data_IF_645964631248
#
_entry.id   IF_645964631248
#
_cell.length_a   1.000
_cell.length_b   1.000
_cell.length_c   1.000
_cell.angle_alpha   90.00
_cell.angle_beta   90.00
_cell.angle_gamma   90.00
#
_symmetry.space_group_name_H-M   'P 1'
#
loop_
_entity.id
_entity.type
_entity.pdbx_description
1 polymer ?
#
# COMPACT_ATOMS: atom_id res chain seq x y z
N UNK A 1 -20.90 -0.61 -5.25
CA UNK A 1 -19.95 0.52 -5.48
C UNK A 1 -18.50 0.07 -5.59
N UNK A 2 -18.21 0.75 -6.92
CA UNK A 2 -16.64 0.14 -7.10
C UNK A 2 -15.60 0.91 -6.07
N UNK A 3 -14.49 -0.39 -5.46
CA UNK A 3 -13.71 0.24 -4.45
C UNK A 3 -12.72 1.92 -5.62
N UNK A 4 -12.24 2.51 -4.98
CA UNK A 4 -11.30 3.54 -5.56
C UNK A 4 -9.89 2.83 -5.24
N UNK A 5 -9.41 2.26 -6.78
CA UNK A 5 -8.23 2.37 -6.89
C UNK A 5 -6.65 3.40 -6.35
N UNK A 6 -5.74 3.21 -5.43
CA UNK A 6 -4.98 3.94 -4.80
C UNK A 6 -3.60 3.32 -4.96
N UNK A 7 -2.47 4.25 -5.41
CA UNK A 7 -1.15 3.52 -5.62
C UNK A 7 -0.77 4.51 -4.52
N UNK A 8 -0.13 3.98 -3.31
CA UNK A 8 0.78 4.76 -2.27
C UNK A 8 2.35 4.61 -2.21
N UNK A 9 3.04 5.58 -2.29
CA UNK A 9 4.70 5.47 -2.77
C UNK A 9 5.31 5.99 -1.45
N UNK A 10 6.08 4.95 -1.01
CA UNK A 10 6.32 5.53 -0.08
C UNK A 10 6.14 4.99 1.52
N UNK A 11 6.64 3.92 2.27
CA UNK A 11 5.83 3.47 3.58
C UNK A 11 6.72 4.15 4.75
N UNK A 12 7.05 5.56 4.89
CA UNK A 12 7.56 6.20 6.20
C UNK A 12 7.11 5.91 7.04
N UNK A 13 7.28 6.46 8.07
CA UNK A 13 6.93 6.20 9.50
C UNK A 13 5.02 6.96 9.50
N UNK A 14 4.56 7.49 8.75
CA UNK A 14 3.67 8.64 8.63
C UNK A 14 2.73 7.28 7.46
N UNK A 15 3.66 7.24 6.44
CA UNK A 15 2.89 6.75 5.45
C UNK A 15 2.30 4.93 5.71
N UNK A 16 3.51 4.32 6.20
CA UNK A 16 2.32 3.17 6.42
C UNK A 16 1.24 2.90 6.91
N UNK A 17 1.24 3.42 8.48
CA UNK A 17 -0.21 3.54 8.95
C UNK A 17 -1.41 4.18 8.28
N UNK A 18 -0.92 5.42 6.73
CA UNK A 18 -2.18 6.06 6.30
C UNK A 18 -2.45 5.03 5.39
N UNK A 19 -1.46 4.32 4.31
CA UNK A 19 -1.87 3.33 3.44
C UNK A 19 -2.49 2.02 4.03
N UNK A 20 -2.61 1.24 5.34
CA UNK A 20 -3.72 1.12 6.24
C UNK A 20 -4.99 1.48 6.22
N UNK A 21 -4.81 3.00 6.67
CA UNK A 21 -5.68 3.45 6.76
C UNK A 21 -7.14 3.33 5.31
N UNK A 22 -6.11 3.63 4.43
CA UNK A 22 -7.11 3.39 3.11
C UNK A 22 -7.64 2.06 2.94
N UNK A 23 -6.84 1.14 3.24
CA UNK A 23 -7.97 -0.18 2.84
C UNK A 23 -8.84 -0.52 4.11
N UNK A 24 -8.57 -0.05 5.50
CA UNK A 24 -9.94 0.20 5.90
C UNK A 24 -11.17 0.77 5.59
N UNK A 25 -11.09 1.83 4.80
CA UNK A 25 -11.91 2.86 4.38
C UNK A 25 -12.33 2.20 2.66
N UNK A 26 -11.83 0.82 2.78
CA UNK A 26 -12.42 0.13 1.14
C UNK A 26 -11.56 0.67 0.22
N UNK A 27 -10.77 1.22 0.14
CA UNK A 27 -10.13 1.27 -0.97
C UNK A 27 -8.86 -0.03 -1.51
N UNK A 28 -9.21 0.16 -2.89
CA UNK A 28 -8.04 -0.87 -3.06
C UNK A 28 -6.70 -0.30 -3.07
N UNK A 29 -5.58 -0.18 -2.03
CA UNK A 29 -4.18 0.04 -2.12
C UNK A 29 -3.41 -0.73 -2.53
N UNK A 30 -2.43 -0.25 -3.76
CA UNK A 30 -1.41 -0.91 -4.00
C UNK A 30 -0.14 -0.16 -3.61
N UNK A 31 0.79 -0.70 -2.86
CA UNK A 31 2.02 0.16 -2.16
C UNK A 31 3.33 -0.30 -2.58
N UNK A 32 4.33 1.10 -2.91
CA UNK A 32 5.76 0.71 -3.36
C UNK A 32 6.38 1.67 -2.60
N UNK A 33 7.44 0.76 -1.67
CA UNK A 33 8.77 1.44 -1.32
C UNK A 33 9.82 0.89 -1.77
N UNK A 34 11.19 1.96 -1.98
CA UNK A 34 12.18 1.57 -2.19
C UNK A 34 12.99 0.32 -1.19
N UNK A 35 12.60 0.03 -0.22
CA UNK A 35 12.89 -1.31 0.32
C UNK A 35 12.15 -2.50 0.21
N UNK A 36 11.94 -3.47 -0.01
CA UNK A 36 10.92 -4.67 -0.44
C UNK A 36 10.16 -5.01 0.46
N UNK A 37 11.18 -5.67 1.54
CA UNK A 37 11.01 -5.71 3.05
C UNK A 37 9.82 -4.86 3.79
N UNK A 38 9.83 -3.65 3.63
CA UNK A 38 8.71 -3.13 4.20
C UNK A 38 7.42 -3.37 3.62
N UNK A 39 7.19 -2.89 2.33
CA UNK A 39 5.66 -3.30 1.62
C UNK A 39 5.60 -4.90 2.05
N UNK A 40 6.79 -5.71 1.63
CA UNK A 40 6.35 -7.18 2.14
C UNK A 40 5.66 -7.12 3.51
N UNK A 41 6.05 -6.19 4.36
CA UNK A 41 5.44 -6.70 6.02
C UNK A 41 4.10 -5.73 5.88
N UNK A 42 3.87 -4.84 5.36
CA UNK A 42 2.68 -4.09 5.12
C UNK A 42 1.90 -5.06 4.81
N UNK A 43 1.73 -6.09 3.38
CA UNK A 43 0.76 -6.49 3.13
C UNK A 43 0.45 -7.72 3.98
N UNK A 44 1.29 -8.22 4.71
CA UNK A 44 1.00 -9.13 5.70
C UNK A 44 0.11 -8.62 6.80
N UNK A 45 0.38 -7.43 6.96
CA UNK A 45 -0.49 -6.90 8.36
C UNK A 45 -1.82 -6.06 7.70
N UNK A 46 -2.07 -5.85 6.50
CA UNK A 46 -3.56 -5.09 5.49
C UNK A 46 -3.36 -5.45 4.18
N UNK A 47 -4.66 -6.36 3.80
CA UNK A 47 -5.19 -6.96 3.14
C UNK A 47 -4.70 -5.82 1.35
N UNK A 48 -3.73 -5.24 1.38
CA UNK A 48 -3.63 -5.02 -0.08
C UNK A 48 -2.35 -5.31 -1.00
N UNK A 49 -2.14 -5.16 -1.93
CA UNK A 49 -1.14 -5.13 -2.69
C UNK A 49 0.20 -4.25 -2.40
N UNK A 50 1.59 -5.56 -3.07
CA UNK A 50 2.76 -4.29 -3.21
C UNK A 50 3.08 -5.06 -4.87
N UNK A 51 3.78 -3.41 -5.43
CA UNK A 51 4.65 -3.63 -6.50
C UNK A 51 6.27 -3.68 -6.29
N UNK A 52 6.87 -4.13 -7.00
CA UNK A 52 8.34 -3.52 -7.03
C UNK A 52 8.95 -2.55 -7.70
N UNK A 53 7.82 -1.58 -8.72
CA UNK A 53 8.05 -0.47 -9.02
C UNK A 53 6.75 0.63 -9.02
N UNK A 54 7.23 1.58 -8.89
CA UNK A 54 5.55 2.43 -9.20
C UNK A 54 4.71 2.51 -10.56
N UNK A 55 5.71 1.83 -11.30
CA UNK A 55 5.23 1.51 -13.12
C UNK A 55 4.00 0.50 -12.55
N UNK A 56 3.94 -0.01 -11.88
CA UNK A 56 3.16 -1.84 -12.00
C UNK A 56 2.59 -1.77 -11.06
N UNK A 57 2.13 -0.22 -10.37
CA UNK A 57 1.04 -0.31 -8.82
C UNK A 57 0.07 0.33 -9.66
#
# INVERSE_FOLDING_TARGET
MTAKKVTFIGLGVMGYPMAGHLINNNFEVTVFNRTRAKSDSWVKKYQGLAQPTPGMA
#
